data_IF_646697203705
#
_entry.id   IF_646697203705
#
_cell.length_a   1.000
_cell.length_b   1.000
_cell.length_c   1.000
_cell.angle_alpha   90.00
_cell.angle_beta   90.00
_cell.angle_gamma   90.00
#
_symmetry.space_group_name_H-M   'P 1'
#
loop_
_entity.id
_entity.type
_entity.pdbx_description
1 polymer ?
#
# COMPACT_ATOMS: atom_id res chain seq x y z
N UNK A 1 35.92 41.09 16.72
CA UNK A 1 34.61 40.16 17.31
C UNK A 1 34.88 38.75 17.91
N UNK A 2 34.17 39.36 19.43
CA UNK A 2 34.08 38.75 20.28
C UNK A 2 33.63 37.19 19.95
N UNK A 3 34.30 36.11 20.58
CA UNK A 3 34.41 34.50 20.74
C UNK A 3 32.82 34.15 21.13
N UNK A 4 32.25 34.98 21.67
CA UNK A 4 30.61 34.85 22.11
C UNK A 4 29.64 34.33 20.75
N UNK A 5 30.05 35.03 19.64
CA UNK A 5 29.18 34.62 18.78
C UNK A 5 29.56 33.63 17.77
N UNK A 6 30.31 32.61 18.46
CA UNK A 6 30.80 31.63 17.68
C UNK A 6 30.08 30.33 17.92
N UNK A 7 28.91 30.54 18.80
CA UNK A 7 28.73 29.27 19.51
C UNK A 7 27.24 29.07 18.87
N UNK A 8 26.28 30.23 18.11
CA UNK A 8 25.65 30.08 17.63
C UNK A 8 25.08 29.09 15.69
N UNK A 9 26.12 29.23 15.64
CA UNK A 9 26.34 28.22 13.95
C UNK A 9 25.97 26.74 13.84
N UNK A 10 25.66 26.30 15.00
CA UNK A 10 26.33 24.77 14.66
C UNK A 10 24.73 23.74 14.84
N UNK A 11 23.75 24.47 14.95
CA UNK A 11 22.52 23.83 15.31
C UNK A 11 21.39 23.44 14.23
N UNK A 12 22.15 23.39 12.62
CA UNK A 12 21.47 23.60 11.27
C UNK A 12 21.03 22.25 10.47
N UNK A 13 22.03 21.00 10.59
CA UNK A 13 22.01 20.48 9.73
C UNK A 13 21.47 18.90 9.91
N UNK A 14 20.62 18.15 10.65
CA UNK A 14 20.01 17.04 10.67
C UNK A 14 18.27 17.14 10.17
N UNK A 15 18.65 17.36 8.59
CA UNK A 15 17.37 17.11 8.13
C UNK A 15 17.36 15.74 7.46
N UNK A 16 16.46 15.03 8.58
CA UNK A 16 16.27 13.46 8.68
C UNK A 16 15.30 13.16 7.45
N UNK A 17 15.82 12.80 6.52
CA UNK A 17 15.34 11.99 5.12
C UNK A 17 13.57 11.74 6.11
N UNK A 18 12.96 12.47 5.99
CA UNK A 18 11.51 11.77 5.80
C UNK A 18 11.39 10.69 4.98
N UNK A 19 11.12 9.30 5.18
CA UNK A 19 10.53 8.28 3.92
C UNK A 19 9.31 8.39 4.93
N UNK A 20 8.49 9.27 3.89
CA UNK A 20 7.04 9.51 3.70
C UNK A 20 5.99 8.79 2.57
N UNK A 21 6.91 8.15 1.71
CA UNK A 21 6.54 7.33 0.38
C UNK A 21 6.19 5.88 0.70
N UNK A 22 5.17 5.40 1.41
CA UNK A 22 4.57 4.21 1.32
C UNK A 22 4.14 3.16 -0.02
N UNK A 23 4.77 2.29 -0.69
CA UNK A 23 4.68 1.86 -1.78
C UNK A 23 3.89 0.64 -1.36
N UNK A 24 3.26 0.07 -2.54
CA UNK A 24 2.84 -1.32 -2.74
C UNK A 24 4.15 -1.97 -3.34
N UNK A 25 4.64 -3.04 -2.22
CA UNK A 25 5.94 -3.99 -2.78
C UNK A 25 5.38 -5.02 -3.61
N UNK A 26 4.58 -5.68 -3.15
CA UNK A 26 3.97 -7.08 -3.99
C UNK A 26 2.59 -7.21 -3.98
N UNK A 27 2.09 -8.19 -4.70
CA UNK A 27 0.76 -8.63 -4.62
C UNK A 27 0.76 -9.99 -5.16
N UNK A 28 -0.22 -10.49 -4.37
CA UNK A 28 -0.95 -11.91 -4.91
C UNK A 28 -2.19 -12.35 -4.91
N UNK A 29 -2.76 -12.41 -6.37
CA UNK A 29 -2.21 -12.22 -7.71
C UNK A 29 -1.26 -11.60 -7.78
N UNK A 30 0.00 -11.37 -8.64
CA UNK A 30 0.97 -10.65 -9.29
C UNK A 30 0.30 -9.50 -10.34
N UNK A 31 0.85 -8.38 -10.19
CA UNK A 31 0.20 -7.48 -11.33
C UNK A 31 0.86 -8.21 -12.67
N UNK A 32 -0.36 -7.97 -13.85
CA UNK A 32 0.11 -8.55 -15.32
C UNK A 32 0.10 -9.86 -15.24
N UNK A 33 -0.42 -10.63 -14.13
CA UNK A 33 -0.48 -12.19 -14.29
C UNK A 33 -1.75 -13.28 -14.81
N UNK A 34 -1.56 -14.01 -15.14
CA UNK A 34 -2.92 -15.12 -15.62
C UNK A 34 -2.98 -15.90 -14.95
N UNK A 35 -3.54 -16.26 -13.58
CA UNK A 35 -3.81 -17.01 -12.90
C UNK A 35 -4.91 -18.23 -13.42
N UNK A 36 -5.13 -19.60 -12.92
CA UNK A 36 -5.43 -20.79 -13.68
C UNK A 36 -7.20 -20.73 -13.26
N UNK A 37 -7.03 -20.23 -11.65
CA UNK A 37 -8.15 -19.96 -10.76
C UNK A 37 -8.43 -19.26 -10.74
N UNK A 38 -9.59 -18.51 -10.07
CA UNK A 38 -9.98 -17.27 -9.18
C UNK A 38 -9.41 -17.41 -8.09
N UNK A 39 -8.58 -16.41 -7.17
CA UNK A 39 -7.92 -16.38 -6.04
C UNK A 39 -9.42 -16.22 -5.16
N UNK A 40 -9.42 -16.94 -4.17
CA UNK A 40 -9.92 -16.44 -2.78
C UNK A 40 -10.16 -15.45 -2.34
N UNK A 41 -8.51 -14.67 -2.19
CA UNK A 41 -7.98 -13.47 -1.59
C UNK A 41 -7.04 -12.66 -2.36
N UNK A 42 -6.92 -11.77 -2.18
CA UNK A 42 -5.85 -10.72 -2.27
C UNK A 42 -5.04 -10.84 -1.37
N UNK A 43 -3.92 -10.94 -1.77
CA UNK A 43 -2.40 -10.31 -0.95
C UNK A 43 -1.77 -9.29 -1.17
N UNK A 44 -1.44 -7.86 -0.42
CA UNK A 44 -0.80 -6.63 -0.60
C UNK A 44 0.15 -6.44 0.97
N UNK A 45 1.05 -6.66 -0.12
CA UNK A 45 2.45 -6.32 0.80
C UNK A 45 2.74 -4.71 0.36
N UNK A 46 3.01 -3.62 1.41
CA UNK A 46 3.88 -2.55 1.41
C UNK A 46 5.12 -2.53 2.20
N UNK A 47 5.44 -1.52 1.48
CA UNK A 47 7.05 -1.22 1.92
C UNK A 47 7.49 -0.49 3.54
N UNK A 48 6.07 -0.50 4.11
CA UNK A 48 5.93 -0.20 5.26
C UNK A 48 4.84 -0.21 6.19
N UNK A 49 4.30 -0.64 7.30
CA UNK A 49 3.16 -0.14 7.96
C UNK A 49 2.24 1.12 7.76
N UNK A 50 1.38 0.89 6.74
CA UNK A 50 -0.06 1.48 6.38
C UNK A 50 -1.18 1.54 6.95
N UNK A 51 -2.58 2.17 6.76
CA UNK A 51 -3.74 1.77 6.98
C UNK A 51 -4.30 1.91 5.46
N UNK A 52 -5.19 0.60 5.24
CA UNK A 52 -5.98 0.96 4.26
C UNK A 52 -7.48 1.93 4.00
N UNK A 53 -7.36 3.04 3.32
CA UNK A 53 -8.01 3.76 3.73
C UNK A 53 -9.41 3.52 2.72
N UNK A 54 -9.12 3.16 1.57
CA UNK A 54 -9.79 2.26 0.56
C UNK A 54 -8.81 1.33 -0.45
N UNK A 55 -10.10 0.31 -0.78
CA UNK A 55 -9.59 -0.78 -1.51
C UNK A 55 -10.59 -1.26 -2.44
N UNK A 56 -10.64 -1.01 -3.85
CA UNK A 56 -11.11 -1.26 -4.62
C UNK A 56 -11.02 -2.57 -5.78
N UNK A 57 -12.56 -3.23 -5.72
CA UNK A 57 -12.08 -4.36 -7.26
C UNK A 57 -12.81 -4.62 -8.08
N UNK A 58 -12.65 -4.25 -9.22
CA UNK A 58 -13.39 -4.29 -10.73
C UNK A 58 -12.66 -4.99 -11.76
N UNK A 59 -13.72 -5.60 -12.57
CA UNK A 59 -13.39 -5.96 -13.79
C UNK A 59 -13.36 -4.96 -15.04
N UNK A 60 -13.30 -5.45 -16.41
CA UNK A 60 -12.85 -4.98 -17.54
C UNK A 60 -13.86 -3.82 -17.83
N UNK A 61 -15.42 -4.32 -17.36
CA UNK A 61 -16.44 -3.36 -17.08
C UNK A 61 -16.98 -2.18 -16.24
N UNK A 62 -16.21 -2.39 -15.39
CA UNK A 62 -15.85 -1.52 -14.17
C UNK A 62 -16.99 -1.80 -13.24
N UNK A 63 -17.14 -2.98 -13.27
CA UNK A 63 -18.35 -3.52 -12.10
C UNK A 63 -17.54 -3.32 -11.23
N UNK A 64 -17.40 -3.17 -9.61
CA UNK A 64 -16.96 -3.39 -7.94
C UNK A 64 -17.76 -4.05 -7.78
N UNK A 65 -17.05 -4.96 -6.73
CA UNK A 65 -17.00 -6.29 -6.36
C UNK A 65 -16.71 -5.81 -4.67
N UNK A 66 -17.75 -6.49 -3.60
CA UNK A 66 -18.00 -5.83 -2.76
C UNK A 66 -16.64 -6.91 -1.49
N UNK A 67 -15.71 -6.15 -1.16
CA UNK A 67 -14.66 -6.89 -0.76
C UNK A 67 -14.78 -7.17 1.18
N UNK A 68 -16.24 -6.59 1.59
CA UNK A 68 -16.74 -6.70 3.01
C UNK A 68 -15.78 -5.69 3.62
N UNK A 69 -16.03 -5.93 5.27
CA UNK A 69 -14.82 -4.81 5.95
C UNK A 69 -13.14 -4.94 5.75
N UNK A 70 -12.83 -3.72 5.42
CA UNK A 70 -11.43 -3.58 5.44
C UNK A 70 -10.78 -3.39 6.16
N UNK A 71 -9.50 -4.36 6.71
CA UNK A 71 -8.75 -3.96 7.93
C UNK A 71 -8.47 -2.66 8.66
N UNK A 72 -8.63 -2.42 9.32
CA UNK A 72 -8.47 -0.89 10.56
C UNK A 72 -7.18 -0.99 10.79
N UNK A 73 -6.44 -1.94 11.26
CA UNK A 73 -5.06 -1.84 11.77
C UNK A 73 -3.78 -1.37 10.83
N UNK A 74 -2.85 -1.05 11.33
CA UNK A 74 -1.73 -0.33 10.71
C UNK A 74 -0.82 -1.50 10.07
N UNK A 75 -0.64 -1.86 9.33
CA UNK A 75 0.65 -3.25 9.36
C UNK A 75 0.76 -3.11 7.48
N UNK A 76 1.66 -4.17 7.06
CA UNK A 76 2.67 -4.29 6.09
C UNK A 76 1.67 -5.17 5.01
N UNK A 77 0.88 -6.24 5.86
CA UNK A 77 0.72 -6.91 4.65
C UNK A 77 -1.00 -7.38 4.74
N UNK A 78 -1.51 -7.35 4.30
CA UNK A 78 -2.90 -7.30 3.94
C UNK A 78 -3.66 -8.48 3.19
N UNK A 79 -4.52 -9.78 3.83
CA UNK A 79 -4.66 -10.49 2.96
C UNK A 79 -6.79 -10.11 2.94
N UNK A 80 -6.82 -10.02 2.03
CA UNK A 80 -8.36 -9.57 1.58
C UNK A 80 -9.18 -10.59 0.88
N UNK A 81 -10.55 -11.26 1.63
CA UNK A 81 -10.97 -11.97 0.86
C UNK A 81 -11.73 -11.59 -0.23
N UNK A 82 -11.74 -12.11 -1.57
CA UNK A 82 -12.69 -11.53 -2.69
C UNK A 82 -13.99 -12.62 -3.17
N UNK A 83 -14.89 -12.43 -3.35
CA UNK A 83 -16.15 -12.99 -3.99
C UNK A 83 -15.76 -13.89 -5.16
N UNK A 84 -16.60 -14.79 -5.40
CA UNK A 84 -15.88 -15.95 -6.59
C UNK A 84 -16.28 -14.66 -7.68
N UNK A 85 -15.02 -15.01 -8.36
CA UNK A 85 -14.76 -13.90 -9.88
C UNK A 85 -14.89 -14.76 -10.76
N UNK A 86 -15.45 -14.41 -12.02
CA UNK A 86 -15.49 -15.05 -13.32
C UNK A 86 -14.28 -15.17 -13.98
N UNK A 87 -13.80 -15.54 -14.96
CA UNK A 87 -12.87 -15.62 -16.01
C UNK A 87 -12.81 -13.88 -16.45
N UNK A 88 -11.66 -13.64 -16.50
CA UNK A 88 -11.63 -11.96 -16.96
C UNK A 88 -10.46 -11.22 -16.07
N UNK A 89 -10.21 -9.79 -16.59
CA UNK A 89 -9.51 -8.97 -16.52
C UNK A 89 -9.88 -8.12 -15.03
N UNK A 90 -9.02 -7.71 -14.15
CA UNK A 90 -9.69 -7.14 -12.74
C UNK A 90 -8.48 -6.07 -12.49
N UNK A 91 -9.35 -5.12 -11.70
CA UNK A 91 -8.21 -3.95 -11.55
C UNK A 91 -8.55 -4.04 -9.96
N UNK A 92 -7.46 -3.51 -9.17
CA UNK A 92 -7.34 -3.66 -7.78
C UNK A 92 -7.08 -2.10 -7.62
#
# INVERSE_FOLDING_TARGET
MSAKQILILSLGLFATSAIAHTQLSSSVPAQDTVVAAAPEQLVLTFSTDVRITALTLTDAAAVSYDLGTLPTTAQREFSIPVPGLASGYYTV
#
